data_IF_797915740945
#
_entry.id   IF_797915740945
#
_cell.length_a   1.000
_cell.length_b   1.000
_cell.length_c   1.000
_cell.angle_alpha   90.00
_cell.angle_beta   90.00
_cell.angle_gamma   90.00
#
_symmetry.space_group_name_H-M   'P 1'
#
loop_
_entity.id
_entity.type
_entity.pdbx_description
1 polymer ?
#
# COMPACT_ATOMS: atom_id res chain seq x y z
N UNK A 1 40.92 31.85 -29.72
CA UNK A 1 39.52 30.76 -29.96
C UNK A 1 39.76 29.58 -29.22
N UNK A 2 40.42 29.15 -29.02
CA UNK A 2 40.85 27.47 -27.75
C UNK A 2 40.01 27.92 -26.67
N UNK A 3 39.85 29.43 -25.46
CA UNK A 3 39.48 29.93 -24.54
C UNK A 3 37.73 30.06 -24.83
N UNK A 4 37.56 29.85 -25.95
CA UNK A 4 35.99 29.93 -26.33
C UNK A 4 35.29 28.90 -26.38
N UNK A 5 35.65 27.77 -26.96
CA UNK A 5 35.38 26.38 -27.02
C UNK A 5 35.56 25.42 -25.59
N UNK A 6 36.48 26.29 -24.65
CA UNK A 6 36.55 25.92 -23.21
C UNK A 6 35.54 26.13 -22.55
N UNK A 7 35.33 27.74 -22.83
CA UNK A 7 34.22 27.76 -21.74
C UNK A 7 32.54 27.44 -22.08
N UNK A 8 32.32 27.02 -23.59
CA UNK A 8 31.23 26.43 -24.41
C UNK A 8 30.89 25.47 -23.66
N UNK A 9 31.78 24.35 -23.23
CA UNK A 9 31.80 23.21 -23.03
C UNK A 9 31.90 23.24 -21.44
N UNK A 10 32.20 23.43 -20.61
CA UNK A 10 32.15 23.98 -19.35
C UNK A 10 30.26 24.85 -18.86
N UNK A 11 30.14 25.81 -19.62
CA UNK A 11 29.18 26.08 -19.40
C UNK A 11 27.52 24.66 -20.15
N UNK A 12 27.60 24.59 -20.93
CA UNK A 12 27.08 23.19 -21.56
C UNK A 12 27.11 22.00 -20.47
N UNK A 13 28.02 21.64 -20.25
CA UNK A 13 28.29 20.62 -19.15
C UNK A 13 27.48 21.29 -17.81
N UNK A 14 27.81 22.15 -17.34
CA UNK A 14 27.18 22.70 -15.87
C UNK A 14 25.06 22.89 -16.39
N UNK A 15 25.01 22.92 -17.10
CA UNK A 15 23.34 23.29 -17.71
C UNK A 15 22.53 21.70 -17.65
N UNK A 16 23.86 20.40 -18.37
CA UNK A 16 23.39 19.78 -18.69
C UNK A 16 23.04 18.35 -17.01
N UNK A 17 24.57 18.38 -15.84
CA UNK A 17 24.36 17.93 -15.10
C UNK A 17 22.89 18.35 -13.97
N UNK A 18 22.88 19.55 -14.01
CA UNK A 18 21.61 20.32 -12.95
C UNK A 18 20.68 20.32 -13.60
N UNK A 19 20.23 19.77 -14.72
CA UNK A 19 19.17 19.47 -15.02
C UNK A 19 18.92 17.94 -14.68
N UNK A 20 19.73 17.14 -15.26
CA UNK A 20 19.71 15.74 -14.52
C UNK A 20 19.78 15.77 -13.06
N UNK A 21 20.35 16.41 -12.60
CA UNK A 21 20.32 16.26 -11.01
C UNK A 21 18.66 16.94 -10.56
N UNK A 22 18.22 17.75 -11.42
CA UNK A 22 16.63 18.18 -10.45
C UNK A 22 15.88 17.16 -11.36
N UNK A 23 16.04 16.17 -12.33
CA UNK A 23 15.08 14.99 -12.59
C UNK A 23 15.24 13.71 -11.79
N UNK A 24 16.65 13.24 -11.34
CA UNK A 24 16.71 12.36 -10.15
C UNK A 24 16.02 13.48 -8.85
N UNK A 25 15.89 14.15 -8.38
CA UNK A 25 15.42 15.03 -7.30
C UNK A 25 13.78 14.80 -6.97
N UNK A 26 13.56 15.24 -8.44
CA UNK A 26 11.86 15.45 -8.74
C UNK A 26 11.61 13.64 -8.52
N UNK A 27 12.20 12.85 -9.11
CA UNK A 27 11.34 11.15 -8.97
C UNK A 27 11.95 10.42 -7.52
N UNK A 28 12.75 11.43 -7.14
CA UNK A 28 13.27 10.82 -5.46
C UNK A 28 12.05 12.03 -4.91
N UNK A 29 11.63 12.45 -4.87
CA UNK A 29 10.68 12.96 -4.05
C UNK A 29 8.98 12.88 -4.48
N UNK A 30 8.99 12.86 -5.67
CA UNK A 30 7.78 12.40 -6.14
C UNK A 30 7.81 10.98 -5.36
N UNK A 31 8.71 9.91 -5.28
CA UNK A 31 8.56 8.55 -5.00
C UNK A 31 8.80 8.30 -2.97
N UNK A 32 9.55 9.33 -2.73
CA UNK A 32 9.14 9.80 -1.36
C UNK A 32 7.62 10.49 -0.71
N UNK A 33 7.03 11.29 -1.58
CA UNK A 33 6.00 11.72 -1.08
C UNK A 33 4.63 10.64 -1.40
N UNK A 34 4.62 9.40 -1.88
CA UNK A 34 4.27 8.31 -2.62
C UNK A 34 4.05 7.54 -1.03
N UNK A 35 5.62 7.39 -1.19
CA UNK A 35 5.97 6.55 -0.03
C UNK A 35 5.64 7.06 1.54
N UNK A 36 5.51 8.32 1.67
CA UNK A 36 5.37 8.82 2.83
C UNK A 36 3.79 8.84 3.00
N UNK A 37 2.75 9.09 1.90
CA UNK A 37 1.70 8.78 1.92
C UNK A 37 1.22 7.72 2.30
N UNK A 38 2.28 6.68 1.28
CA UNK A 38 1.87 4.73 1.87
C UNK A 38 2.07 4.59 3.51
N UNK A 39 3.06 5.19 3.81
CA UNK A 39 3.77 5.55 5.38
C UNK A 39 3.31 5.82 6.59
N UNK A 40 2.62 6.92 6.63
CA UNK A 40 1.30 7.17 7.43
C UNK A 40 0.40 6.06 7.69
N UNK A 41 -0.33 5.77 6.56
CA UNK A 41 -1.75 4.91 6.44
C UNK A 41 -1.12 3.51 7.15
N UNK A 42 -0.42 2.81 6.88
CA UNK A 42 -0.31 1.29 6.85
C UNK A 42 0.43 0.88 7.95
N UNK A 43 -0.05 0.35 8.83
CA UNK A 43 0.41 0.36 9.91
C UNK A 43 1.70 -0.92 10.08
N UNK A 44 2.34 -0.99 10.99
CA UNK A 44 3.81 -2.71 10.55
C UNK A 44 3.03 -3.39 10.40
N UNK A 45 1.28 -3.81 11.17
CA UNK A 45 0.64 -5.38 11.06
C UNK A 45 0.38 -5.57 9.79
N UNK A 46 -0.20 -4.18 8.87
CA UNK A 46 -0.70 -4.29 7.65
C UNK A 46 0.45 -4.78 6.41
N UNK A 47 1.82 -4.53 6.74
CA UNK A 47 2.56 -4.72 5.59
C UNK A 47 3.51 -5.85 5.80
N UNK A 48 3.08 -6.63 7.65
CA UNK A 48 3.35 -8.24 7.72
C UNK A 48 2.34 -8.98 7.29
N UNK A 49 0.60 -8.68 7.47
CA UNK A 49 0.02 -9.24 6.98
C UNK A 49 -0.29 -9.30 5.05
N UNK A 50 0.55 -8.16 4.71
CA UNK A 50 0.42 -8.67 3.33
C UNK A 50 1.34 -9.21 2.53
N UNK A 51 2.42 -9.34 3.53
CA UNK A 51 3.87 -10.01 3.51
C UNK A 51 2.98 -11.60 3.73
N UNK A 52 2.78 -12.20 4.71
CA UNK A 52 2.42 -12.87 4.95
C UNK A 52 1.16 -13.58 4.21
N UNK A 53 0.62 -13.00 3.81
CA UNK A 53 -0.78 -13.10 2.58
C UNK A 53 -0.67 -12.76 1.29
N UNK A 54 0.36 -12.34 0.80
CA UNK A 54 1.10 -12.58 -0.35
C UNK A 54 0.22 -11.36 -1.20
N UNK A 55 -0.76 -10.32 -0.53
CA UNK A 55 -1.56 -9.59 -1.21
C UNK A 55 -2.21 -8.58 -0.83
N UNK A 56 -2.00 -7.64 -1.33
CA UNK A 56 -3.05 -5.70 -0.24
C UNK A 56 -4.63 -5.89 -0.16
N UNK A 57 -4.67 -5.40 0.64
CA UNK A 57 -6.16 -5.21 1.20
C UNK A 57 -6.46 -4.41 -0.07
N UNK A 58 -6.01 -3.52 -0.75
CA UNK A 58 -6.65 -3.06 -2.17
C UNK A 58 -6.81 -3.77 -3.19
N UNK A 59 -6.39 -4.72 -3.45
CA UNK A 59 -6.10 -5.98 -4.51
C UNK A 59 -6.99 -6.67 -4.24
N UNK A 60 -7.18 -6.93 -2.83
CA UNK A 60 -8.14 -8.20 -2.14
C UNK A 60 -9.76 -7.35 -2.51
N UNK A 61 -10.01 -6.44 -2.18
CA UNK A 61 -11.36 -5.37 -2.35
C UNK A 61 -11.65 -5.35 -3.67
N UNK A 62 -10.32 -5.22 -4.94
CA UNK A 62 -10.40 -4.95 -6.21
C UNK A 62 -10.88 -6.61 -7.01
N UNK A 63 -10.05 -7.79 -6.17
CA UNK A 63 -10.41 -9.35 -6.49
C UNK A 63 -11.77 -9.61 -6.20
N UNK A 64 -12.55 -9.12 -5.26
CA UNK A 64 -13.93 -9.55 -4.94
C UNK A 64 -14.80 -8.33 -5.10
N UNK A 65 -14.61 -7.08 -5.78
CA UNK A 65 -15.48 -6.45 -6.20
C UNK A 65 -16.26 -5.89 -5.04
N UNK A 66 -15.51 -5.07 -3.85
CA UNK A 66 -16.57 -5.11 -2.59
C UNK A 66 -15.65 -3.49 -2.03
N UNK A 67 -16.39 -2.47 -1.79
CA UNK A 67 -15.96 -1.25 -1.57
C UNK A 67 -15.85 -0.96 -0.13
N UNK A 68 -16.81 -1.62 0.71
CA UNK A 68 -16.72 -1.64 2.15
C UNK A 68 -16.32 -2.81 2.76
N UNK A 69 -15.80 -2.98 3.67
CA UNK A 69 -15.73 -4.18 4.80
C UNK A 69 -16.47 -4.52 5.61
N UNK A 70 -17.64 -5.23 4.69
CA UNK A 70 -19.28 -5.84 5.15
C UNK A 70 -18.89 -6.92 4.85
N UNK A 71 -19.21 -7.98 6.16
CA UNK A 71 -19.06 -9.50 6.54
C UNK A 71 -19.77 -10.45 5.59
N UNK A 72 -21.09 -9.75 5.29
CA UNK A 72 -22.16 -9.90 4.56
C UNK A 72 -21.92 -10.05 2.92
N UNK A 73 -21.82 -9.03 2.56
CA UNK A 73 -20.98 -8.70 1.23
C UNK A 73 -19.96 -9.55 0.81
N UNK A 74 -19.11 -9.28 1.56
CA UNK A 74 -17.60 -10.17 1.08
C UNK A 74 -18.32 -11.66 1.01
N UNK A 75 -18.76 -12.40 1.63
CA UNK A 75 -19.23 -13.96 1.41
C UNK A 75 -19.86 -14.11 0.64
N UNK A 76 -20.88 -13.10 0.19
CA UNK A 76 -21.69 -13.16 -1.25
C UNK A 76 -20.83 -13.30 -2.30
N UNK A 77 -19.98 -12.74 -2.42
CA UNK A 77 -19.26 -12.12 -3.71
C UNK A 77 -18.08 -13.25 -3.66
N UNK A 78 -17.31 -13.58 -2.42
CA UNK A 78 -17.03 -14.58 -2.37
C UNK A 78 -17.26 -15.81 -3.30
N UNK A 79 -18.77 -16.43 -2.56
CA UNK A 79 -19.49 -17.41 -3.00
C UNK A 79 -19.77 -17.31 -4.42
N UNK A 80 -20.28 -16.71 -4.83
CA UNK A 80 -20.21 -15.94 -6.44
C UNK A 80 -19.37 -15.87 -7.56
N UNK A 81 -18.58 -16.08 -7.26
CA UNK A 81 -17.12 -15.58 -7.87
C UNK A 81 -16.27 -17.12 -8.19
N UNK A 82 -16.51 -17.53 -6.62
CA UNK A 82 -15.51 -18.80 -6.76
C UNK A 82 -16.98 -19.74 -7.61
N UNK A 83 -17.88 -20.21 -7.33
CA UNK A 83 -18.69 -20.88 -7.83
C UNK A 83 -18.57 -20.75 -9.74
N UNK A 84 -18.29 -18.93 -10.05
CA UNK A 84 -18.47 -19.05 -11.53
C UNK A 84 -17.13 -19.74 -11.91
N UNK A 85 -16.35 -19.71 -11.37
CA UNK A 85 -14.92 -19.84 -11.58
C UNK A 85 -14.35 -21.46 -10.89
N UNK A 86 -15.44 -22.26 -10.67
CA UNK A 86 -15.13 -23.71 -10.67
C UNK A 86 -13.91 -24.38 -11.33
N UNK A 87 -14.12 -23.84 -12.91
CA UNK A 87 -13.87 -25.04 -13.75
C UNK A 87 -12.63 -24.32 -14.30
N UNK A 88 -12.19 -22.92 -13.86
CA UNK A 88 -11.46 -21.95 -14.49
C UNK A 88 -9.72 -22.66 -13.72
N UNK A 89 -8.62 -22.02 -13.82
CA UNK A 89 -7.33 -22.06 -13.76
C UNK A 89 -7.35 -22.26 -11.79
N UNK A 90 -6.54 -23.20 -11.65
CA UNK A 90 -6.33 -23.30 -10.04
C UNK A 90 -5.76 -21.69 -9.54
N UNK A 91 -5.10 -20.90 -10.04
CA UNK A 91 -4.97 -19.71 -10.08
C UNK A 91 -5.76 -18.75 -9.89
N UNK A 92 -6.66 -18.84 -10.49
CA UNK A 92 -8.31 -17.89 -10.48
C UNK A 92 -8.25 -18.22 -8.84
N UNK A 93 -8.92 -19.45 -8.59
CA UNK A 93 -9.72 -19.95 -7.72
C UNK A 93 -8.32 -19.77 -6.24
N UNK A 94 -7.50 -19.61 -6.36
CA UNK A 94 -6.32 -19.00 -5.30
C UNK A 94 -6.50 -17.99 -5.03
N UNK A 95 -6.40 -16.96 -6.28
CA UNK A 95 -6.57 -15.74 -5.83
C UNK A 95 -7.75 -15.23 -4.88
N UNK A 96 -8.97 -15.94 -5.61
CA UNK A 96 -10.54 -15.60 -4.98
C UNK A 96 -10.74 -15.76 -3.43
N UNK A 97 -9.60 -17.29 -3.01
CA UNK A 97 -9.80 -17.67 -1.57
C UNK A 97 -8.88 -16.87 -1.08
N UNK A 98 -7.23 -16.39 -1.30
CA UNK A 98 -6.52 -15.34 -0.65
C UNK A 98 -7.25 -13.50 -0.30
N UNK A 99 -8.18 -13.52 -1.70
CA UNK A 99 -8.73 -12.08 -1.38
C UNK A 99 -9.60 -12.13 -0.04
N UNK A 100 -10.45 -13.21 -0.22
CA UNK A 100 -11.29 -13.64 0.69
C UNK A 100 -10.46 -13.30 2.14
N UNK A 101 -9.36 -14.24 2.34
CA UNK A 101 -8.88 -14.45 3.35
C UNK A 101 -8.12 -13.35 3.65
N UNK A 102 -7.58 -12.26 3.01
CA UNK A 102 -7.15 -11.17 3.44
C UNK A 102 -7.86 -9.72 4.04
N UNK A 103 -9.56 -9.87 3.41
CA UNK A 103 -10.63 -9.46 4.04
C UNK A 103 -10.68 -9.30 5.67
N UNK A 104 -11.44 -10.92 5.82
CA UNK A 104 -11.45 -11.53 6.65
C UNK A 104 -10.18 -11.35 8.46
N UNK A 105 -9.15 -11.18 7.79
CA UNK A 105 -8.24 -10.57 8.68
C UNK A 105 -8.31 -9.15 8.65
N UNK A 106 -8.56 -8.75 7.48
CA UNK A 106 -9.09 -6.91 8.62
C UNK A 106 -9.83 -6.72 9.29
N UNK A 107 -11.30 -7.35 9.24
CA UNK A 107 -12.48 -7.60 9.91
C UNK A 107 -12.09 -7.66 11.15
N UNK A 108 -11.29 -9.04 11.36
CA UNK A 108 -11.06 -9.18 12.54
C UNK A 108 -10.08 -8.22 13.69
N UNK A 109 -9.20 -7.59 13.04
CA UNK A 109 -8.09 -6.78 13.10
C UNK A 109 -8.85 -5.62 13.43
N UNK A 110 -10.15 -4.90 13.04
CA UNK A 110 -10.88 -4.34 13.32
C UNK A 110 -11.75 -4.18 14.89
N UNK A 111 -12.18 -5.50 14.91
CA UNK A 111 -13.04 -6.42 15.77
C UNK A 111 -12.06 -6.14 16.93
N UNK A 112 -10.61 -6.51 16.92
CA UNK A 112 -9.60 -6.57 18.37
C UNK A 112 -9.60 -4.90 18.61
N UNK A 113 -9.32 -4.32 17.46
CA UNK A 113 -9.41 -2.51 17.81
C UNK A 113 -10.11 -2.17 18.46
N UNK A 114 -11.63 -2.20 18.23
CA UNK A 114 -12.59 -1.56 18.78
C UNK A 114 -13.11 -2.55 19.97
N UNK A 115 -12.67 -3.49 20.70
CA UNK A 115 -12.58 -3.62 22.27
C UNK A 115 -12.05 -3.22 22.48
N UNK A 116 -10.95 -2.54 22.54
CA UNK A 116 -9.66 -1.80 23.50
C UNK A 116 -10.56 -0.68 23.42
N UNK A 117 -11.02 -0.42 24.42
CA UNK A 117 -11.18 0.93 24.92
C UNK A 117 -9.81 1.77 25.42
N UNK A 118 -9.87 2.64 25.46
CA UNK A 118 -8.61 3.38 25.91
C UNK A 118 -8.33 3.25 28.02
N UNK A 119 -7.42 2.50 28.34
CA UNK A 119 -7.01 2.62 29.78
C UNK A 119 -6.60 4.23 30.16
N UNK A 120 -7.48 4.81 30.92
CA UNK A 120 -7.36 5.68 31.54
C UNK A 120 -5.93 5.83 32.23
N UNK A 121 -4.86 6.72 31.97
CA UNK A 121 -3.68 6.63 32.56
C UNK A 121 -3.68 8.53 32.76
N UNK A 122 -4.17 8.69 33.34
CA UNK A 122 -4.02 10.16 33.89
C UNK A 122 -5.05 10.55 35.05
N UNK A 123 -4.60 9.75 36.59
CA UNK A 123 -5.08 10.08 37.90
C UNK A 123 -3.90 9.37 38.35
N UNK A 124 -2.97 10.29 38.95
CA UNK A 124 -2.14 10.27 40.54
C UNK A 124 -0.72 10.21 40.34
N UNK A 125 -0.34 11.11 39.93
CA UNK A 125 0.86 11.21 40.81
C UNK A 125 1.05 12.40 41.96
N UNK A 126 0.70 11.79 42.93
CA UNK A 126 0.57 12.24 44.17
C UNK A 126 1.65 13.40 44.49
N UNK A 127 1.12 14.37 45.37
CA UNK A 127 1.93 15.03 46.62
C UNK A 127 3.46 15.34 46.75
#
# INVERSE_FOLDING_TARGET
MAKYIAQLIVSGTQVVARAFARAIKQEIEASQQAAQKMNHAKTRSERIANQKLGLSLEEAQQILNVKTLDKEEIERRFQTLFKSNENTSLYIQSKIVRAKERLDHELTNLDEKSGQKPSENEAGSKT
#
